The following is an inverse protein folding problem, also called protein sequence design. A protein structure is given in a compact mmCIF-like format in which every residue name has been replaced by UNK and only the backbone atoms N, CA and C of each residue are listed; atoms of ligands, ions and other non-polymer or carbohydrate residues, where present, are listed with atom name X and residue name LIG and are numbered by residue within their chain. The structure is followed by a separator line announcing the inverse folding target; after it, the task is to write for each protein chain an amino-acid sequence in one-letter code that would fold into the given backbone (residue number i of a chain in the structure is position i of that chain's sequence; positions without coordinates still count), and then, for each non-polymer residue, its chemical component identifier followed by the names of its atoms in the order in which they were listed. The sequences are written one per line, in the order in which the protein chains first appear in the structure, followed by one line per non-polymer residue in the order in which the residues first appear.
data_IF_004047595831
#
_entry.id   IF_004047595831
#
_cell.length_a   1.000
_cell.length_b   1.000
_cell.length_c   1.000
_cell.angle_alpha   90.00
_cell.angle_beta   90.00
_cell.angle_gamma   90.00
#
_symmetry.space_group_name_H-M   'P 1'
#
loop_
_entity.id
_entity.type
_entity.pdbx_description
1 polymer ?
#
# COMPACT_ATOMS: atom_id res chain seq x y z
N UNK A 1 13.83 -8.85 -15.21
CA UNK A 1 13.32 -10.51 -15.43
C UNK A 1 12.11 -10.69 -15.86
N UNK A 2 11.00 -10.24 -14.73
CA UNK A 2 9.86 -10.13 -15.20
C UNK A 2 9.36 -9.41 -15.80
N UNK A 3 10.11 -8.30 -16.42
CA UNK A 3 9.47 -7.33 -17.89
C UNK A 3 10.36 -7.77 -18.86
N UNK A 4 11.37 -8.67 -19.26
CA UNK A 4 12.02 -9.04 -20.00
C UNK A 4 13.04 -8.67 -20.45
N UNK A 5 12.98 -7.52 -19.61
CA UNK A 5 14.69 -6.49 -19.27
C UNK A 5 15.73 -7.28 -19.58
N UNK A 6 15.93 -8.61 -18.98
CA UNK A 6 17.30 -9.51 -18.79
C UNK A 6 16.61 -10.50 -18.29
N UNK A 7 17.26 -11.90 -19.08
CA UNK A 7 17.20 -13.07 -19.04
C UNK A 7 17.47 -13.61 -17.65
N UNK A 8 17.99 -13.38 -17.07
CA UNK A 8 18.53 -13.93 -15.47
C UNK A 8 19.07 -12.75 -14.91
N UNK A 9 18.78 -12.85 -13.14
CA UNK A 9 18.96 -12.15 -12.15
C UNK A 9 19.62 -12.87 -11.01
N UNK A 10 20.32 -12.18 -9.91
CA UNK A 10 20.64 -13.60 -8.68
C UNK A 10 19.76 -12.37 -7.43
N UNK A 11 19.84 -13.43 -6.64
CA UNK A 11 19.19 -12.78 -5.43
C UNK A 11 19.18 -13.54 -4.59
N UNK A 12 19.21 -13.31 -3.15
CA UNK A 12 18.62 -14.36 -2.11
C UNK A 12 17.24 -14.83 -2.22
N UNK A 13 17.44 -16.05 -1.92
CA UNK A 13 16.69 -17.30 -2.07
C UNK A 13 15.72 -16.79 -1.40
N UNK A 14 15.59 -16.42 -0.14
CA UNK A 14 14.28 -16.06 0.58
C UNK A 14 13.96 -14.73 0.24
N UNK A 15 14.07 -13.83 -0.39
CA UNK A 15 14.04 -12.18 -1.37
C UNK A 15 13.25 -12.82 -3.00
N UNK A 16 14.17 -13.71 -3.33
CA UNK A 16 13.54 -14.32 -4.38
C UNK A 16 12.03 -14.97 -4.45
N UNK A 17 11.69 -16.24 -3.07
CA UNK A 17 11.01 -16.83 -3.17
C UNK A 17 9.83 -15.83 -2.13
N UNK A 18 10.20 -14.60 -1.97
CA UNK A 18 9.39 -13.49 -1.23
C UNK A 18 8.20 -12.78 -2.58
N UNK A 19 9.31 -12.71 -3.65
CA UNK A 19 8.88 -11.73 -4.78
C UNK A 19 8.17 -12.73 -6.12
N UNK A 20 8.39 -14.16 -6.36
CA UNK A 20 8.08 -15.09 -6.97
C UNK A 20 6.66 -15.05 -7.04
N UNK A 21 5.70 -15.36 -6.04
CA UNK A 21 4.20 -15.61 -6.13
C UNK A 21 3.89 -13.93 -7.08
N UNK A 22 4.37 -12.75 -6.96
CA UNK A 22 3.77 -11.36 -7.65
C UNK A 22 4.09 -11.24 -8.81
N UNK A 23 5.26 -12.05 -9.51
CA UNK A 23 6.13 -12.43 -10.86
C UNK A 23 6.13 -13.57 -11.29
N UNK A 24 4.82 -13.68 -11.85
CA UNK A 24 4.65 -14.98 -12.82
C UNK A 24 5.28 -15.00 -13.27
N UNK A 25 6.15 -14.28 -14.34
CA UNK A 25 6.82 -14.83 -15.43
C UNK A 25 8.49 -14.85 -14.82
N UNK A 26 7.98 -14.70 -13.78
CA UNK A 26 10.41 -14.75 -13.01
C UNK A 26 9.70 -16.69 -12.69
N UNK A 27 10.91 -17.90 -13.09
CA UNK A 27 11.00 -18.75 -12.51
C UNK A 27 12.41 -19.05 -11.35
N UNK A 28 11.96 -19.43 -10.05
CA UNK A 28 13.44 -19.53 -9.58
C UNK A 28 13.84 -20.71 -9.61
N UNK A 29 15.12 -21.04 -9.97
CA UNK A 29 16.09 -22.48 -10.50
C UNK A 29 16.41 -22.81 -9.29
N UNK A 30 15.67 -23.60 -8.99
CA UNK A 30 16.19 -25.01 -7.56
C UNK A 30 17.69 -25.35 -8.14
N UNK A 31 18.37 -25.78 -7.27
CA UNK A 31 19.99 -26.35 -7.20
C UNK A 31 20.79 -25.19 -7.84
N UNK A 32 20.67 -24.51 -8.35
CA UNK A 32 21.35 -23.71 -9.23
C UNK A 32 21.73 -22.53 -7.85
N UNK A 33 23.06 -22.34 -6.79
CA UNK A 33 23.22 -21.32 -5.75
C UNK A 33 24.87 -20.99 -6.22
N UNK A 34 24.86 -19.85 -6.43
CA UNK A 34 26.14 -19.15 -6.39
C UNK A 34 26.68 -19.36 -5.27
N UNK A 35 26.46 -19.45 -3.89
CA UNK A 35 26.94 -19.02 -2.69
C UNK A 35 26.02 -19.98 -1.70
N UNK A 36 26.13 -20.57 -0.72
CA UNK A 36 25.50 -20.94 0.07
C UNK A 36 25.88 -20.95 1.28
N UNK A 37 25.00 -21.13 2.56
CA UNK A 37 25.57 -20.69 4.13
C UNK A 37 25.60 -19.32 4.24
N UNK A 38 24.83 -18.43 3.51
CA UNK A 38 25.19 -16.96 3.63
C UNK A 38 24.29 -17.12 5.18
N UNK A 39 24.75 -15.89 5.84
CA UNK A 39 24.38 -15.28 7.47
C UNK A 39 23.76 -14.56 7.49
N UNK A 40 22.41 -13.94 7.33
CA UNK A 40 22.05 -12.70 7.87
C UNK A 40 22.04 -12.36 8.94
N UNK A 41 23.14 -11.25 8.82
CA UNK A 41 23.56 -9.99 10.27
C UNK A 41 23.48 -8.82 10.52
N UNK A 42 23.57 -8.14 11.70
CA UNK A 42 23.21 -6.82 12.18
C UNK A 42 24.99 -6.20 11.75
N UNK A 43 25.12 -5.24 11.02
CA UNK A 43 26.56 -4.64 11.22
C UNK A 43 26.35 -3.02 12.56
N UNK A 44 27.08 -3.49 13.34
CA UNK A 44 27.24 -2.44 14.77
C UNK A 44 28.45 -1.95 14.73
N UNK A 45 28.82 -0.91 15.74
CA UNK A 45 29.95 -0.30 15.52
C UNK A 45 31.12 -1.22 16.48
N UNK A 46 31.94 -1.05 16.24
CA UNK A 46 32.79 -2.08 17.01
C UNK A 46 32.87 -1.96 18.80
N UNK A 47 32.88 -0.59 19.35
CA UNK A 47 32.77 -0.05 20.40
C UNK A 47 31.19 -0.23 21.15
N UNK A 48 30.14 -0.60 20.64
CA UNK A 48 29.07 -0.99 21.44
C UNK A 48 28.52 -2.53 21.50
N UNK A 49 29.51 -2.99 23.01
CA UNK A 49 29.18 -4.44 23.53
C UNK A 49 28.15 -4.35 23.73
N UNK A 50 27.41 -3.25 24.47
CA UNK A 50 26.10 -3.58 25.42
C UNK A 50 25.00 -3.35 24.26
N UNK A 51 24.61 -2.61 23.61
CA UNK A 51 23.83 -3.12 22.34
C UNK A 51 24.06 -4.46 21.37
N UNK A 52 25.51 -4.91 21.32
CA UNK A 52 25.59 -6.11 20.69
C UNK A 52 25.04 -7.27 21.76
N UNK A 53 24.85 -7.56 22.95
CA UNK A 53 24.69 -8.02 23.63
C UNK A 53 23.26 -7.73 23.84
N UNK A 54 22.70 -6.80 23.90
CA UNK A 54 21.28 -6.64 23.86
C UNK A 54 20.47 -7.22 22.76
N UNK A 55 20.81 -6.91 20.67
CA UNK A 55 20.72 -7.45 20.17
C UNK A 55 20.64 -9.27 19.71
N UNK A 56 21.75 -9.85 20.81
CA UNK A 56 21.84 -11.09 20.25
C UNK A 56 20.85 -11.78 21.18
N UNK A 57 20.57 -11.47 22.63
CA UNK A 57 19.10 -11.76 23.37
C UNK A 57 18.01 -11.30 22.90
N UNK A 58 18.02 -10.58 22.04
CA UNK A 58 16.76 -9.83 21.40
C UNK A 58 16.04 -11.23 19.99
N UNK A 59 17.33 -11.19 19.31
CA UNK A 59 17.56 -12.09 18.51
C UNK A 59 17.37 -13.94 19.00
N UNK A 60 17.87 -14.24 19.96
CA UNK A 60 17.45 -15.83 20.12
C UNK A 60 16.09 -15.59 20.72
N UNK A 61 15.56 -15.30 21.67
CA UNK A 61 14.04 -14.58 21.84
C UNK A 61 13.04 -14.70 20.65
N UNK A 62 13.43 -14.19 19.34
CA UNK A 62 12.71 -13.69 18.30
C UNK A 62 13.09 -14.21 17.05
N UNK A 63 13.63 -15.06 17.15
CA UNK A 63 13.80 -15.54 15.56
C UNK A 63 12.84 -16.42 15.42
N UNK A 64 12.55 -17.05 14.01
CA UNK A 64 11.70 -17.81 13.55
C UNK A 64 11.70 -19.06 14.27
N UNK A 65 10.33 -19.33 14.01
CA UNK A 65 10.25 -20.21 15.07
C UNK A 65 9.96 -20.12 16.80
N UNK A 66 10.19 -18.76 17.04
CA UNK A 66 9.51 -17.69 18.49
C UNK A 66 8.14 -17.58 18.07
N UNK A 67 7.12 -17.51 18.93
CA UNK A 67 5.91 -16.61 18.75
C UNK A 67 6.00 -15.12 18.36
N UNK A 68 7.11 -14.67 18.46
CA UNK A 68 7.25 -12.75 17.46
C UNK A 68 7.59 -13.48 16.31
N UNK A 69 8.82 -14.18 15.78
CA UNK A 69 9.52 -14.42 15.00
C UNK A 69 8.26 -14.90 13.91
N UNK A 70 6.81 -15.91 14.39
CA UNK A 70 6.56 -16.45 13.73
C UNK A 70 5.07 -15.14 13.10
N UNK A 71 5.00 -14.37 13.73
CA UNK A 71 4.02 -13.23 14.17
C UNK A 71 4.32 -12.43 12.52
N UNK A 72 5.59 -12.25 13.05
CA UNK A 72 6.00 -11.05 11.95
C UNK A 72 6.37 -11.67 10.50
N UNK A 73 6.92 -13.46 10.53
CA UNK A 73 6.55 -14.05 9.41
C UNK A 73 5.59 -14.01 8.69
N UNK A 74 4.43 -14.94 8.88
CA UNK A 74 3.01 -14.38 8.91
C UNK A 74 2.68 -13.02 8.45
N UNK A 75 2.78 -12.08 8.97
CA UNK A 75 2.66 -10.57 8.77
C UNK A 75 3.27 -10.02 7.56
N UNK A 76 4.79 -10.13 7.40
CA UNK A 76 5.33 -9.51 6.24
C UNK A 76 5.23 -10.59 5.00
N UNK A 77 5.63 -11.92 5.09
CA UNK A 77 5.12 -12.79 4.11
C UNK A 77 4.35 -13.75 3.83
N UNK A 78 3.28 -14.09 4.52
CA UNK A 78 2.16 -14.82 4.65
C UNK A 78 1.15 -13.65 3.86
N UNK A 79 1.07 -12.32 4.51
CA UNK A 79 0.54 -11.60 3.81
C UNK A 79 -0.22 -11.06 2.30
N UNK A 80 1.01 -11.69 1.37
CA UNK A 80 1.88 -11.94 0.05
C UNK A 80 0.26 -12.33 -0.37
N UNK A 81 -0.54 -13.17 -0.58
CA UNK A 81 -1.51 -13.51 -0.39
C UNK A 81 -3.14 -12.54 -0.64
N UNK A 82 -2.65 -11.28 0.00
CA UNK A 82 -3.61 -10.24 0.01
C UNK A 82 -3.40 -9.44 -1.65
N UNK A 83 -1.47 -9.37 -1.19
CA UNK A 83 -1.25 -8.77 -2.63
C UNK A 83 -1.56 -9.15 -3.59
N UNK A 84 -1.45 -10.85 -4.21
CA UNK A 84 -1.52 -11.63 -4.98
C UNK A 84 -2.91 -11.49 -5.16
N UNK A 85 -3.49 -11.73 -4.35
CA UNK A 85 -5.47 -11.52 -4.65
C UNK A 85 -5.66 -10.62 -5.55
N UNK A 86 -5.20 -9.11 -4.95
CA UNK A 86 -5.33 -8.02 -5.64
C UNK A 86 -4.84 -8.19 -7.52
N UNK A 87 -4.12 -9.26 -8.14
CA UNK A 87 -3.85 -9.70 -9.21
C UNK A 87 -4.65 -10.92 -9.94
N UNK A 88 -5.21 -11.41 -8.99
CA UNK A 88 -6.15 -12.37 -9.52
C UNK A 88 -7.04 -12.58 -10.42
N UNK A 89 -7.36 -12.99 -11.91
CA UNK A 89 -8.32 -13.02 -12.28
C UNK A 89 -9.40 -12.39 -12.17
N UNK A 90 -10.33 -12.50 -11.28
CA UNK A 90 -11.34 -12.19 -10.25
C UNK A 90 -11.31 -10.54 -10.11
N UNK A 91 -10.27 -10.20 -9.67
CA UNK A 91 -9.80 -8.98 -9.51
C UNK A 91 -9.51 -8.22 -10.23
N UNK A 92 -8.55 -8.58 -11.54
CA UNK A 92 -8.33 -8.22 -12.61
C UNK A 92 -9.55 -7.39 -13.51
N UNK A 93 -10.52 -8.61 -13.46
CA UNK A 93 -11.57 -7.89 -13.79
C UNK A 93 -12.64 -6.91 -13.35
N UNK A 94 -12.39 -6.53 -11.75
CA UNK A 94 -13.42 -5.66 -11.37
C UNK A 94 -12.02 -4.55 -11.87
N UNK A 95 -10.52 -4.48 -11.67
CA UNK A 95 -9.59 -3.37 -12.11
C UNK A 95 -10.10 -2.81 -13.69
N UNK A 96 -10.67 -3.64 -14.34
CA UNK A 96 -10.26 -3.25 -15.57
C UNK A 96 -12.18 -2.34 -15.92
N UNK A 97 -13.13 -3.17 -15.24
CA UNK A 97 -13.98 -2.12 -15.31
C UNK A 97 -14.25 -1.22 -14.34
N UNK A 98 -13.46 -0.66 -13.58
CA UNK A 98 -13.48 0.69 -12.50
C UNK A 98 -12.40 1.42 -13.10
N UNK A 99 -11.63 1.27 -13.66
CA UNK A 99 -9.83 1.97 -13.78
C UNK A 99 -10.37 3.13 -14.69
N UNK A 100 -11.17 3.34 -15.58
CA UNK A 100 -12.49 4.55 -15.97
C UNK A 100 -12.44 5.61 -15.34
N UNK A 101 -13.36 5.09 -14.52
CA UNK A 101 -14.11 5.72 -13.18
C UNK A 101 -13.03 6.64 -12.01
N UNK A 102 -11.89 5.47 -12.05
CA UNK A 102 -10.73 6.10 -11.18
C UNK A 102 -9.66 7.45 -11.76
N UNK A 103 -9.82 6.84 -13.10
CA UNK A 103 -9.08 8.24 -14.41
C UNK A 103 -9.59 9.40 -14.24
N UNK A 104 -11.05 9.12 -14.47
CA UNK A 104 -12.02 10.43 -14.47
C UNK A 104 -11.68 11.36 -13.21
N UNK A 105 -12.34 10.38 -12.21
CA UNK A 105 -12.14 11.21 -10.78
C UNK A 105 -10.68 11.80 -10.54
N UNK A 106 -9.76 10.60 -10.53
CA UNK A 106 -8.15 11.44 -10.19
C UNK A 106 -8.11 12.40 -10.90
N UNK A 107 -8.19 12.83 -12.28
CA UNK A 107 -7.85 13.71 -12.99
C UNK A 107 -8.62 14.98 -12.54
N UNK A 108 -9.66 14.87 -12.32
CA UNK A 108 -11.00 15.65 -11.28
C UNK A 108 -10.13 16.60 -10.11
N UNK A 109 -9.51 15.75 -9.21
CA UNK A 109 -9.42 15.81 -7.93
C UNK A 109 -7.48 15.55 -7.89
N UNK A 110 -7.43 15.96 -8.77
CA UNK A 110 -5.23 15.70 -8.91
C UNK A 110 -4.60 14.69 -8.54
N UNK A 111 -5.16 13.56 -8.17
CA UNK A 111 -4.28 12.41 -7.79
C UNK A 111 -4.41 11.43 -8.72
N UNK A 112 -3.18 10.48 -8.47
CA UNK A 112 -2.99 9.39 -9.08
C UNK A 112 -4.15 8.20 -9.33
N UNK A 113 -4.54 7.61 -10.15
CA UNK A 113 -5.29 7.25 -10.32
C UNK A 113 -5.25 5.64 -9.61
N UNK A 114 -4.37 5.49 -10.09
CA UNK A 114 -3.71 3.65 -9.25
C UNK A 114 -3.75 3.78 -7.66
N UNK A 115 -3.36 5.29 -7.28
CA UNK A 115 -2.86 5.16 -5.89
C UNK A 115 -4.63 5.25 -4.70
N UNK A 116 -5.14 5.84 -5.91
CA UNK A 116 -6.90 6.14 -5.62
C UNK A 116 -7.53 4.13 -5.32
N UNK A 117 -7.27 3.80 -6.54
CA UNK A 117 -7.42 2.76 -7.09
C UNK A 117 -7.34 1.17 -5.87
N UNK A 118 -6.12 1.40 -5.15
CA UNK A 118 -5.27 0.66 -4.12
C UNK A 118 -5.66 0.75 -3.25
N UNK A 119 -6.47 2.39 -2.62
CA UNK A 119 -7.23 2.37 -1.34
C UNK A 119 -8.97 1.81 -1.85
N UNK A 120 -9.75 2.09 -3.04
CA UNK A 120 -10.96 1.15 -2.93
C UNK A 120 -10.66 -0.56 -3.20
N UNK A 121 -9.91 -0.78 -3.43
CA UNK A 121 -8.94 -1.93 -3.35
C UNK A 121 -9.14 -2.36 -1.46
N UNK A 122 -8.46 -1.77 -0.53
CA UNK A 122 -8.48 -1.70 0.28
C UNK A 122 -9.44 -1.44 1.02
N UNK A 123 -10.54 -0.72 0.86
CA UNK A 123 -11.47 -0.48 1.29
C UNK A 123 -12.54 -1.68 1.46
N UNK A 124 -12.66 -1.93 0.11
CA UNK A 124 -13.76 -2.97 -0.26
C UNK A 124 -13.18 -4.14 -1.52
N UNK A 125 -12.32 -4.80 -1.82
CA UNK A 125 -11.81 -5.13 -3.02
C UNK A 125 -12.37 -5.00 -3.65
N UNK A 126 -12.77 -3.11 -4.41
CA UNK A 126 -13.12 -2.76 -5.14
C UNK A 126 -14.56 -3.29 -5.74
N UNK A 127 -15.79 -3.82 -4.45
CA UNK A 127 -16.78 -3.95 -4.64
C UNK A 127 -18.04 -2.78 -3.96
N UNK A 128 -18.59 -2.51 -5.19
CA UNK A 128 -19.90 -1.68 -4.66
C UNK A 128 -20.68 -2.28 -4.05
N UNK A 129 -21.45 -3.05 -3.85
CA UNK A 129 -22.09 -4.03 -2.96
C UNK A 129 -21.69 -3.81 -1.70
N UNK A 130 -20.31 -3.57 -1.47
CA UNK A 130 -20.02 -3.69 -0.03
C UNK A 130 -20.75 -2.58 1.21
N UNK A 131 -20.71 -3.67 2.49
CA UNK A 131 -21.42 -2.64 3.39
C UNK A 131 -20.50 -3.12 4.81
N UNK A 132 -19.96 -1.49 5.62
CA UNK A 132 -19.75 -1.98 7.02
C UNK A 132 -20.69 -1.77 7.82
N UNK A 133 -20.16 -2.53 9.32
CA UNK A 133 -21.27 -2.24 10.57
C UNK A 133 -21.18 -0.82 10.90
N UNK A 134 -20.53 0.09 10.28
CA UNK A 134 -20.58 1.47 10.88
C UNK A 134 -21.48 2.13 9.49
N UNK A 135 -22.22 1.46 8.41
CA UNK A 135 -22.37 2.17 7.48
C UNK A 135 -22.27 2.50 6.64
N UNK A 136 -20.98 2.41 6.45
CA UNK A 136 -20.13 2.80 5.26
C UNK A 136 -20.36 2.13 3.95
N UNK A 137 -20.61 2.28 2.81
CA UNK A 137 -20.84 1.89 1.64
C UNK A 137 -20.20 2.02 0.39
N UNK A 138 -20.48 1.07 -0.21
CA UNK A 138 -19.71 1.02 -1.78
C UNK A 138 -18.09 0.40 -2.17
N UNK A 139 -17.59 1.22 -3.12
CA UNK A 139 -16.42 1.07 -3.56
C UNK A 139 -15.12 1.57 -2.46
N UNK A 140 -14.98 2.73 -1.98
CA UNK A 140 -14.58 3.52 -1.08
C UNK A 140 -14.84 4.05 -0.12
N UNK A 141 -16.35 2.81 0.48
CA UNK A 141 -16.25 2.65 1.80
C UNK A 141 -16.63 4.03 2.73
N UNK A 142 -17.20 4.87 2.02
CA UNK A 142 -17.65 5.97 2.35
C UNK A 142 -19.29 6.29 3.43
N UNK A 143 -19.32 7.06 4.44
CA UNK A 143 -20.51 7.21 4.92
C UNK A 143 -21.93 7.93 3.98
N UNK A 144 -22.89 7.80 3.54
CA UNK A 144 -23.67 8.41 3.48
C UNK A 144 -23.97 9.91 3.61
N UNK A 145 -24.01 9.90 4.57
CA UNK A 145 -23.98 11.52 5.63
C UNK A 145 -22.85 11.84 5.03
N UNK A 146 -21.70 11.76 5.01
CA UNK A 146 -20.44 12.48 4.38
C UNK A 146 -20.51 12.77 3.10
N UNK A 147 -20.87 12.14 2.08
CA UNK A 147 -21.33 12.05 0.43
C UNK A 147 -22.09 13.01 0.19
N UNK A 148 -22.88 13.11 1.47
CA UNK A 148 -24.48 14.46 1.20
C UNK A 148 -23.47 15.60 2.09
N UNK A 149 -22.68 15.54 3.01
CA UNK A 149 -22.19 16.95 3.21
C UNK A 149 -21.26 17.51 2.28
N UNK A 150 -20.88 16.56 1.07
CA UNK A 150 -19.77 16.74 -0.49
C UNK A 150 -20.52 17.21 -1.31
N UNK A 151 -22.02 17.37 -0.88
CA UNK A 151 -23.10 17.47 -1.72
C UNK A 151 -23.31 16.41 -3.31
N UNK A 152 -23.00 15.24 -2.59
CA UNK A 152 -22.87 14.25 -3.80
C UNK A 152 -23.85 13.20 -2.91
N UNK A 153 -24.60 12.23 -3.61
CA UNK A 153 -25.80 11.72 -3.83
C UNK A 153 -25.75 10.30 -4.16
N UNK A 154 -26.46 9.30 -3.92
CA UNK A 154 -26.47 7.96 -4.69
C UNK A 154 -24.97 6.98 -4.73
N UNK A 155 -24.44 7.64 -3.51
CA UNK A 155 -23.28 6.80 -3.66
C UNK A 155 -23.55 5.03 -3.28
N UNK A 156 -24.32 4.92 -2.65
CA UNK A 156 -25.05 3.08 -2.70
C UNK A 156 -25.54 2.71 -4.40
N UNK A 157 -25.74 3.30 -5.02
CA UNK A 157 -26.36 2.41 -5.78
C UNK A 157 -24.98 2.64 -7.11
N UNK A 158 -24.04 3.14 -7.24
CA UNK A 158 -23.46 4.08 -8.23
C UNK A 158 -21.63 4.26 -8.12
N UNK A 159 -21.01 3.27 -8.61
CA UNK A 159 -19.87 3.63 -8.47
C UNK A 159 -19.20 4.50 -8.44
N UNK A 160 -19.42 4.88 -9.70
CA UNK A 160 -19.45 6.09 -10.12
C UNK A 160 -19.21 7.16 -9.21
N UNK A 161 -20.94 7.63 -8.53
CA UNK A 161 -20.90 8.41 -7.16
C UNK A 161 -19.70 7.93 -6.17
N UNK A 162 -19.73 6.88 -5.97
CA UNK A 162 -18.73 6.63 -4.62
C UNK A 162 -17.78 6.82 -4.66
N UNK A 163 -16.93 6.74 -5.90
CA UNK A 163 -15.36 6.97 -5.94
C UNK A 163 -15.44 8.48 -5.76
N UNK A 164 -16.44 9.23 -6.80
CA UNK A 164 -15.93 10.94 -7.22
C UNK A 164 -16.58 11.49 -5.74
N UNK A 165 -17.42 10.36 -4.58
CA UNK A 165 -17.41 11.25 -3.26
C UNK A 165 -16.34 11.14 -2.43
N UNK A 166 -15.55 9.71 -2.29
CA UNK A 166 -14.13 9.41 -2.30
C UNK A 166 -13.05 10.12 -2.32
N UNK A 167 -13.26 10.28 -3.56
CA UNK A 167 -11.91 11.71 -4.15
C UNK A 167 -12.09 12.85 -3.60
N UNK A 168 -13.27 13.15 -3.91
CA UNK A 168 -13.89 14.50 -3.16
C UNK A 168 -13.21 14.90 -1.63
N UNK A 169 -13.74 13.69 -1.12
CA UNK A 169 -13.47 13.43 0.72
C UNK A 169 -11.86 14.02 0.66
N UNK A 170 -10.66 13.00 0.13
CA UNK A 170 -9.50 12.81 -0.11
C UNK A 170 -9.09 14.40 -0.49
N UNK A 171 -9.63 14.82 -1.27
CA UNK A 171 -9.36 16.42 -2.03
C UNK A 171 -9.64 17.82 -0.21
N UNK A 172 -11.04 16.94 -0.19
CA UNK A 172 -10.93 18.39 1.14
C UNK A 172 -10.26 18.02 2.08
N UNK A 173 -9.46 16.54 2.44
CA UNK A 173 -8.89 16.71 3.48
C UNK A 173 -7.16 17.07 3.51
N UNK A 174 -7.02 16.62 2.28
CA UNK A 174 -5.52 17.38 1.10
C UNK A 174 -5.79 18.90 1.95
N UNK A 175 -6.43 19.94 1.27
CA UNK A 175 -6.62 20.91 0.96
C UNK A 175 -7.00 21.90 2.72
N UNK A 176 -7.47 21.14 3.33
CA UNK A 176 -8.04 21.92 4.63
C UNK A 176 -6.36 21.21 5.56
N UNK A 177 -5.60 20.09 5.52
CA UNK A 177 -4.56 19.61 6.52
C UNK A 177 -3.51 19.58 6.14
N UNK A 178 -3.36 19.73 4.74
CA UNK A 178 -1.89 19.40 4.27
C UNK A 178 -1.29 20.06 3.29
N UNK A 179 -1.86 21.82 3.39
CA UNK A 179 -1.54 22.61 2.87
C UNK A 179 -0.07 22.72 2.47
N UNK A 180 0.96 22.33 3.07
CA UNK A 180 2.05 22.35 3.27
C UNK A 180 3.16 22.36 1.41
N UNK A 181 3.48 23.18 1.13
CA UNK A 181 4.34 23.06 -0.17
C UNK A 181 5.39 22.01 -0.23
N UNK A 182 5.86 22.11 0.57
CA UNK A 182 7.21 21.01 1.02
C UNK A 182 6.65 19.07 1.21
N UNK A 183 5.49 19.42 1.28
CA UNK A 183 4.83 17.47 1.32
C UNK A 183 4.87 17.31 -0.46
N UNK A 184 5.41 16.42 -0.64
CA UNK A 184 5.12 15.55 -1.85
C UNK A 184 4.04 15.25 -1.87
N UNK A 185 3.32 14.95 -3.75
CA UNK A 185 2.72 14.08 -3.58
C UNK A 185 1.96 13.05 -3.22
N UNK A 186 2.80 12.19 -3.34
CA UNK A 186 2.78 10.77 -2.53
C UNK A 186 2.52 10.94 -1.44
N UNK A 187 3.54 11.90 -0.88
CA UNK A 187 3.45 11.67 1.12
C UNK A 187 1.97 12.59 1.27
N UNK A 188 1.70 13.53 0.54
CA UNK A 188 0.09 14.30 0.59
C UNK A 188 -1.25 13.16 0.73
N UNK A 189 -0.81 12.48 -0.33
CA UNK A 189 -1.98 11.34 -0.52
C UNK A 189 -1.50 10.11 0.47
N UNK A 190 -0.60 9.37 0.90
CA UNK A 190 -0.25 8.60 1.90
C UNK A 190 -1.04 9.03 3.43
N UNK A 191 -0.77 10.47 3.48
CA UNK A 191 -1.08 11.31 4.77
C UNK A 191 -2.83 11.79 4.90
N UNK A 192 -3.38 11.61 3.58
CA UNK A 192 -4.54 12.09 3.41
C UNK A 192 -5.42 10.26 3.64
N UNK A 193 -4.71 9.58 3.55
CA UNK A 193 -4.90 8.47 3.74
C UNK A 193 -5.41 7.78 5.46
N UNK A 194 -4.01 8.14 5.29
CA UNK A 194 -4.48 8.04 7.23
C UNK A 194 -5.54 9.10 7.95
N UNK A 195 -5.67 10.17 7.49
CA UNK A 195 -6.82 10.48 8.13
C UNK A 195 -8.28 10.58 7.41
N UNK A 196 -8.17 9.51 6.32
CA UNK A 196 -9.38 8.83 5.82
C UNK A 196 -9.68 7.85 6.38
N UNK A 197 -8.91 6.88 7.25
CA UNK A 197 -9.07 5.68 8.16
C UNK A 197 -9.46 6.19 9.77
N UNK A 198 -8.08 7.32 10.58
CA UNK A 198 -8.46 7.70 11.38
C UNK A 198 -8.79 8.74 11.84
N UNK A 199 -9.40 9.37 10.80
CA UNK A 199 -9.67 11.07 11.06
C UNK A 199 -8.58 11.73 11.08
N UNK A 200 -9.32 13.36 10.13
CA UNK A 200 -8.35 13.83 10.66
C UNK A 200 -8.05 15.10 11.77
N UNK A 201 -8.68 14.79 12.93
CA UNK A 201 -8.39 15.03 14.04
C UNK A 201 -7.46 14.57 14.70
N UNK A 202 -7.22 13.02 14.55
CA UNK A 202 -5.96 12.42 14.70
C UNK A 202 -4.71 12.44 13.56
N UNK A 203 -5.02 13.18 12.41
CA UNK A 203 -3.88 12.86 11.79
C UNK A 203 -3.23 14.59 12.65
N UNK A 204 -3.88 15.32 13.17
CA UNK A 204 -3.45 16.84 13.39
C UNK A 204 -2.25 16.46 14.94
N UNK A 205 -2.90 15.31 15.25
CA UNK A 205 -2.02 14.52 16.58
C UNK A 205 -0.86 14.03 16.06
N UNK A 206 -0.67 12.93 15.22
CA UNK A 206 0.16 12.43 14.32
C UNK A 206 1.44 13.29 14.48
N UNK A 207 1.28 14.63 13.02
CA UNK A 207 1.79 15.43 12.94
C UNK A 207 2.28 16.06 13.97
N UNK A 208 1.56 16.53 15.17
CA UNK A 208 2.70 17.11 16.64
C UNK A 208 3.32 16.23 17.09
N UNK A 209 2.98 15.14 17.43
CA UNK A 209 3.97 14.24 17.78
C UNK A 209 5.08 14.02 16.94
N UNK A 210 5.40 13.51 15.65
CA UNK A 210 6.04 13.35 14.92
C UNK A 210 7.09 14.54 14.90
N UNK A 211 7.03 15.78 15.02
CA UNK A 211 7.73 17.00 15.06
C UNK A 211 8.33 16.93 16.62
N UNK A 212 7.34 16.45 17.35
CA UNK A 212 8.18 16.64 18.81
C UNK A 212 9.37 15.42 18.85
N UNK A 213 8.91 14.36 18.24
CA UNK A 213 9.84 13.17 18.53
C UNK A 213 11.21 13.60 17.41
N UNK A 214 11.32 14.38 16.81
CA UNK A 214 12.05 14.99 15.70
C UNK A 214 12.07 14.12 14.30
N UNK A 215 10.80 14.02 14.29
CA UNK A 215 10.74 13.25 12.79
C UNK A 215 10.10 14.34 11.97
N UNK A 216 9.87 13.91 10.59
CA UNK A 216 9.73 15.06 9.51
C UNK A 216 8.08 14.43 9.70
N UNK A 217 6.85 15.64 9.41
CA UNK A 217 5.73 15.82 9.70
C UNK A 217 5.51 15.92 8.25
N UNK A 218 6.28 15.54 7.36
CA UNK A 218 5.90 16.05 6.09
C UNK A 218 6.05 14.52 5.73
N UNK A 219 6.57 13.41 5.67
CA UNK A 219 6.72 12.07 5.51
C UNK A 219 6.29 11.33 6.04
N UNK A 220 5.52 10.06 5.91
CA UNK A 220 4.78 9.07 6.22
C UNK A 220 5.55 7.98 6.98
N UNK A 221 6.08 7.56 5.71
CA UNK A 221 7.31 6.47 5.99
C UNK A 221 8.14 6.85 6.61
N UNK A 222 8.80 6.03 8.07
CA UNK A 222 9.76 6.02 8.87
C UNK A 222 9.39 7.24 9.85
N UNK A 223 8.32 7.77 9.45
CA UNK A 223 8.50 9.52 10.70
C UNK A 223 6.91 9.18 11.03
N UNK A 224 5.41 10.21 10.20
CA UNK A 224 4.45 10.22 10.88
C UNK A 224 3.70 8.40 11.65
N UNK A 225 3.56 7.77 10.54
CA UNK A 225 3.65 6.19 10.65
C UNK A 225 3.82 5.92 11.71
N UNK A 226 5.03 6.49 12.71
CA UNK A 226 5.29 5.78 14.09
C UNK A 226 4.61 7.03 15.02
N UNK A 227 4.48 8.00 15.12
CA UNK A 227 3.12 9.09 15.55
C UNK A 227 2.26 7.99 15.62
N UNK A 228 1.81 7.68 14.30
CA UNK A 228 0.53 6.98 14.55
C UNK A 228 0.09 5.64 15.20
N UNK A 229 1.47 5.30 14.92
CA UNK A 229 1.40 3.70 15.30
C UNK A 229 1.23 3.56 17.25
N UNK A 230 1.97 4.69 17.76
CA UNK A 230 1.64 5.36 19.41
C UNK A 230 0.18 5.85 19.63
N UNK A 231 -0.15 6.66 18.61
CA UNK A 231 -1.35 6.92 19.06
C UNK A 231 -2.74 6.31 18.64
N UNK A 232 -2.67 5.82 17.77
CA UNK A 232 -4.16 4.91 17.00
C UNK A 232 -3.71 3.03 17.03
N UNK A 233 -2.04 2.96 17.56
CA UNK A 233 -1.51 1.50 17.28
C UNK A 233 -2.07 0.94 16.16
N UNK A 234 -1.84 -0.10 14.99
CA UNK A 234 -0.75 -0.70 14.22
C UNK A 234 -2.12 -0.01 12.97
N UNK A 235 -3.31 -0.11 13.50
CA UNK A 235 -4.50 -0.18 12.44
C UNK A 235 -4.32 0.67 10.83
N UNK A 236 -4.42 2.15 11.37
CA UNK A 236 -4.17 3.14 10.39
C UNK A 236 -2.49 3.04 9.68
N UNK A 237 -1.79 2.87 10.54
CA UNK A 237 -0.32 2.48 10.05
C UNK A 237 -0.40 1.14 8.57
N UNK A 238 -0.97 -0.04 9.19
CA UNK A 238 -1.09 -1.24 8.23
C UNK A 238 -1.72 -0.45 6.95
N UNK A 239 -3.25 0.04 7.12
CA UNK A 239 -4.12 0.48 6.00
C UNK A 239 -3.12 1.35 5.07
N UNK A 240 -2.38 2.26 5.62
CA UNK A 240 -1.56 2.95 4.46
C UNK A 240 -1.02 1.91 4.28
N UNK A 241 0.01 0.98 4.91
CA UNK A 241 0.78 0.55 4.13
C UNK A 241 0.48 -0.75 3.36
N UNK A 242 -0.45 -1.20 3.52
CA UNK A 242 -0.87 -2.12 2.19
C UNK A 242 -2.03 -1.30 0.71
N UNK A 243 -2.44 0.25 1.36
CA UNK A 243 -2.53 0.49 -0.09
C UNK A 243 -1.25 0.73 -0.97
N UNK A 244 -0.23 1.20 -0.11
CA UNK A 244 0.93 1.49 -0.88
C UNK A 244 1.45 0.15 -1.65
N UNK A 245 1.00 -0.59 -0.75
CA UNK A 245 1.56 -2.30 -1.82
C UNK A 245 0.48 -2.50 -2.84
N UNK A 246 -0.53 -2.29 -2.76
CA UNK A 246 -1.51 -2.60 -3.94
C UNK A 246 -1.51 -1.46 -5.07
N UNK A 247 -0.68 -0.33 -4.68
CA UNK A 247 -0.29 0.70 -5.31
C UNK A 247 0.67 0.20 -6.66
N UNK A 248 1.98 -0.26 -5.77
CA UNK A 248 2.64 -1.16 -6.45
C UNK A 248 2.84 -2.13 -7.60
N UNK A 249 1.20 -2.83 -7.01
CA UNK A 249 1.35 -3.74 -7.91
C UNK A 249 0.21 -3.64 -8.73
N UNK A 250 -0.26 -2.40 -8.55
CA UNK A 250 -1.32 -1.79 -9.99
C UNK A 250 -0.17 -1.23 -10.78
N UNK A 251 0.82 -0.70 -10.22
CA UNK A 251 1.77 0.02 -11.27
C UNK A 251 2.52 -0.95 -12.04
N UNK A 252 2.70 -2.30 -11.39
CA UNK A 252 3.49 -3.24 -12.46
C UNK A 252 2.74 -3.79 -13.43
N UNK A 253 1.78 -4.11 -12.96
CA UNK A 253 0.58 -4.69 -13.69
C UNK A 253 0.17 -3.96 -14.82
N UNK A 254 -0.08 -2.15 -14.67
CA UNK A 254 -0.37 -0.95 -15.34
C UNK A 254 0.85 -1.15 -16.86
N UNK A 255 2.20 -1.33 -16.19
CA UNK A 255 3.36 -1.04 -17.26
C UNK A 255 3.36 -2.33 -18.01
N UNK A 256 2.95 -4.10 -17.36
CA UNK A 256 2.97 -4.76 -18.13
C UNK A 256 2.14 -4.89 -19.21
N UNK A 257 0.61 -4.20 -18.91
CA UNK A 257 -0.38 -4.71 -20.09
C UNK A 257 0.31 -3.63 -21.18
N UNK A 258 0.61 -2.12 -20.76
CA UNK A 258 1.37 -1.47 -21.67
C UNK A 258 2.59 -1.79 -22.98
N UNK A 259 3.47 -2.61 -22.27
CA UNK A 259 4.17 -3.43 -22.60
C UNK A 259 3.67 -4.25 -24.05
N UNK A 260 2.81 -5.30 -23.38
CA UNK A 260 2.32 -5.83 -23.75
C UNK A 260 0.90 -5.49 -25.45
N UNK A 261 0.85 -4.28 -25.10
CA UNK A 261 0.18 -3.61 -26.31
C UNK A 261 1.15 -2.77 -27.23
N UNK A 262 2.12 -2.27 -26.90
CA UNK A 262 3.19 -1.76 -27.68
C UNK A 262 3.96 -2.70 -28.52
N UNK A 263 3.45 -4.69 -28.05
CA UNK A 263 4.58 -5.41 -28.65
C UNK A 263 3.69 -6.18 -29.47
N UNK A 264 2.23 -5.76 -29.48
CA UNK A 264 1.70 -6.64 -30.36
C UNK A 264 1.11 -6.12 -32.03
N UNK A 265 2.02 -6.78 -32.82
CA UNK A 265 1.68 -6.28 -34.39
C UNK A 265 0.57 -5.77 -34.41
N UNK A 266 0.62 -4.75 -35.26
CA UNK A 266 -0.54 -3.34 -35.51
C UNK A 266 -1.39 -4.59 -36.50
N UNK A 267 -2.54 -4.79 -36.38
CA UNK A 267 -3.55 -5.42 -37.27
C UNK A 267 -3.81 -4.80 -38.16
N UNK A 268 -2.90 -5.89 -39.36
CA UNK A 268 -3.11 -4.92 -40.93
C UNK A 268 -5.11 -5.26 -40.98
N UNK A 269 -5.06 -3.91 -41.15
CA UNK A 269 -6.31 -3.85 -41.68
C UNK A 269 -6.11 -3.92 -43.34
#
# INVERSE_FOLDING_TARGET
VNAGLFPVTVADQHIAELWQPLYTDMQIQAGVYLHEGGELSWALRKNSPQLLQALNAFNKEHKIGSEFGNIMLRRYFKNSKRVLNATSEGEMRKFNALVGLFEKHAGTYEFDHLLLMAQGFQESQLDQAARSRAGAVGVMQLLPSTAKELGIQGVEGSADRNIEAGSKYLRLISDTYLDDAEITPVNRLLLSFAAYNAGPGNLMKFHRLAEKSGLDPNVWFGNVEQAAARIVGRETVDYVGNIYKYYVVYKLAAQKLRERKAAAPAERG
#
